data_IF_137128458302
#
_entry.id   IF_137128458302
#
_cell.length_a   1.000
_cell.length_b   1.000
_cell.length_c   1.000
_cell.angle_alpha   90.00
_cell.angle_beta   90.00
_cell.angle_gamma   90.00
#
_symmetry.space_group_name_H-M   'P 1'
#
loop_
_entity.id
_entity.type
_entity.pdbx_description
1 polymer ?
#
# COMPACT_ATOMS: atom_id res chain seq x y z
N UNK A 1 -16.47 -42.76 -1.82
CA UNK A 1 -16.99 -41.93 -2.59
C UNK A 1 -15.69 -40.98 -3.02
N UNK A 2 -15.22 -40.23 -4.03
CA UNK A 2 -13.95 -39.59 -4.23
C UNK A 2 -14.39 -37.98 -4.26
N UNK A 3 -13.88 -37.02 -3.18
CA UNK A 3 -14.04 -35.70 -3.54
C UNK A 3 -12.74 -35.00 -3.35
N UNK A 4 -12.14 -34.44 -4.10
CA UNK A 4 -12.21 -33.33 -5.06
C UNK A 4 -10.66 -33.04 -4.81
N UNK A 5 -9.94 -33.55 -6.08
CA UNK A 5 -8.91 -32.77 -6.53
C UNK A 5 -9.16 -32.07 -6.95
N UNK A 6 -8.34 -30.25 -6.35
CA UNK A 6 -8.46 -29.22 -6.72
C UNK A 6 -7.52 -29.09 -7.80
N UNK A 7 -8.51 -28.38 -8.98
CA UNK A 7 -7.11 -28.57 -10.28
C UNK A 7 -6.44 -27.12 -9.55
N UNK A 8 -5.16 -27.67 -10.00
CA UNK A 8 -4.29 -25.75 -10.31
C UNK A 8 -4.14 -25.50 -11.25
N UNK A 9 -4.77 -24.22 -11.34
CA UNK A 9 -4.45 -23.10 -12.75
C UNK A 9 -3.22 -23.31 -13.46
N UNK A 10 -3.11 -23.37 -14.65
CA UNK A 10 -2.23 -23.54 -15.58
C UNK A 10 -0.79 -22.71 -15.42
N UNK A 11 0.11 -22.80 -14.80
CA UNK A 11 1.51 -22.20 -15.29
C UNK A 11 1.61 -21.29 -14.84
N UNK A 12 2.34 -21.14 -12.76
CA UNK A 12 3.13 -20.38 -12.22
C UNK A 12 4.65 -20.57 -12.91
N UNK A 13 4.96 -19.83 -14.08
CA UNK A 13 6.63 -20.13 -14.03
C UNK A 13 7.41 -19.09 -12.97
N UNK A 14 8.34 -20.48 -12.15
CA UNK A 14 8.68 -19.83 -11.11
C UNK A 14 10.33 -19.59 -11.81
N UNK A 15 10.33 -18.63 -12.46
CA UNK A 15 11.66 -17.85 -12.54
C UNK A 15 11.48 -16.08 -11.70
N UNK A 16 12.33 -16.29 -10.99
CA UNK A 16 13.15 -15.03 -9.98
C UNK A 16 13.44 -14.05 -10.81
N UNK A 17 13.17 -13.84 -11.68
CA UNK A 17 13.96 -13.23 -13.31
C UNK A 17 12.62 -12.20 -13.79
N UNK A 18 11.79 -11.64 -12.77
CA UNK A 18 10.76 -10.76 -13.64
C UNK A 18 10.69 -9.24 -12.61
N UNK A 19 12.06 -8.80 -12.09
CA UNK A 19 12.25 -7.42 -12.34
C UNK A 19 12.17 -7.22 -13.38
N UNK A 20 11.01 -6.46 -13.83
CA UNK A 20 10.69 -5.36 -15.26
C UNK A 20 11.92 -4.88 -15.64
N UNK A 21 12.42 -5.50 -16.59
CA UNK A 21 13.59 -4.28 -17.46
C UNK A 21 13.29 -2.65 -17.82
N UNK A 22 12.20 -2.64 -17.36
CA UNK A 22 11.96 -1.68 -16.98
C UNK A 22 12.15 -0.62 -15.90
N UNK A 23 12.23 -1.35 -15.00
CA UNK A 23 12.52 -1.23 -13.21
C UNK A 23 14.38 -0.47 -12.95
N UNK A 24 15.11 -1.53 -14.20
CA UNK A 24 16.23 -1.43 -14.69
C UNK A 24 16.50 -0.09 -15.50
N UNK A 25 16.00 -0.06 -16.14
CA UNK A 25 16.03 1.07 -16.90
C UNK A 25 16.09 2.61 -15.92
N UNK A 26 15.03 2.57 -15.63
CA UNK A 26 14.66 3.86 -14.91
C UNK A 26 15.57 3.83 -13.90
N UNK A 27 16.37 3.38 -13.26
CA UNK A 27 16.33 2.88 -11.74
C UNK A 27 18.27 2.81 -11.61
N UNK A 28 19.25 2.81 -12.84
CA UNK A 28 20.44 2.75 -12.91
C UNK A 28 20.62 4.11 -12.16
N UNK A 29 20.35 5.26 -11.93
CA UNK A 29 21.10 6.53 -11.48
C UNK A 29 20.63 6.98 -10.36
N UNK A 30 19.73 6.00 -9.51
CA UNK A 30 19.60 6.99 -8.29
C UNK A 30 19.96 6.14 -6.86
N UNK A 31 20.69 6.24 -6.17
CA UNK A 31 20.54 5.62 -4.55
C UNK A 31 20.03 6.83 -4.00
N UNK A 32 18.72 6.36 -2.85
CA UNK A 32 18.10 7.13 -2.58
C UNK A 32 16.35 6.87 -2.57
N UNK A 33 15.98 7.09 -1.51
CA UNK A 33 14.19 7.06 -1.11
C UNK A 33 13.60 6.18 -1.97
N UNK A 34 12.93 5.43 -1.84
CA UNK A 34 11.50 4.76 -3.09
C UNK A 34 10.64 4.48 -2.12
N UNK A 35 9.07 4.83 -3.10
CA UNK A 35 7.79 4.71 -2.53
C UNK A 35 7.10 3.24 -3.07
N UNK A 36 6.87 2.39 -2.26
CA UNK A 36 5.99 1.22 -2.57
C UNK A 36 5.23 0.97 -2.56
N UNK A 37 3.87 1.76 -3.93
CA UNK A 37 2.70 1.63 -3.21
C UNK A 37 1.61 0.38 -3.23
N UNK A 38 1.06 -0.34 -2.35
CA UNK A 38 0.53 -1.53 -2.08
C UNK A 38 -1.17 -1.23 -3.08
N UNK A 39 -1.24 -1.76 -3.77
CA UNK A 39 -2.46 -1.85 -4.50
C UNK A 39 -3.09 -3.19 -4.95
N UNK A 40 -4.70 -3.51 -4.95
CA UNK A 40 -5.24 -4.12 -5.80
C UNK A 40 -6.16 -3.63 -6.65
N UNK A 41 -6.28 -4.91 -7.64
CA UNK A 41 -7.02 -4.55 -9.18
C UNK A 41 -8.46 -4.43 -8.53
N UNK A 42 -9.47 -3.06 -8.76
CA UNK A 42 -10.43 -2.58 -8.76
C UNK A 42 -11.65 -4.08 -9.27
N UNK A 43 -11.89 -4.77 -8.30
CA UNK A 43 -13.15 -5.35 -8.39
C UNK A 43 -14.46 -5.51 -7.81
N UNK A 44 -15.36 -4.91 -8.62
CA UNK A 44 -16.53 -5.50 -7.41
C UNK A 44 -17.15 -6.32 -6.28
N UNK A 45 -17.31 -6.48 -5.42
CA UNK A 45 -17.07 -7.32 -3.95
C UNK A 45 -15.72 -7.97 -3.78
N UNK A 46 -14.73 -7.38 -4.16
CA UNK A 46 -13.16 -7.59 -3.95
C UNK A 46 -12.63 -6.51 -3.24
N UNK A 47 -12.60 -5.01 -2.97
CA UNK A 47 -12.48 -4.18 -2.50
C UNK A 47 -13.64 -3.32 -1.95
N UNK A 48 -12.78 -2.70 -1.00
CA UNK A 48 -13.70 -1.74 0.18
C UNK A 48 -15.08 -2.46 0.71
N UNK A 49 -14.99 -4.30 0.57
CA UNK A 49 -15.92 -4.78 1.36
C UNK A 49 -16.90 -4.30 2.63
N UNK A 50 -16.33 -3.41 3.46
CA UNK A 50 -16.34 -2.68 4.55
C UNK A 50 -17.58 -1.81 4.70
N UNK A 51 -17.90 -1.25 3.05
CA UNK A 51 -18.23 0.12 2.79
C UNK A 51 -19.75 -0.45 2.23
N UNK A 52 -19.44 -1.94 2.18
CA UNK A 52 -21.11 -2.27 1.79
C UNK A 52 -21.60 -3.44 2.92
N UNK A 53 -22.84 -2.99 3.32
CA UNK A 53 -23.42 -2.03 2.93
C UNK A 53 -23.19 -0.33 3.59
N UNK A 54 -23.58 0.46 3.15
CA UNK A 54 -24.56 0.71 2.36
C UNK A 54 -24.05 1.23 1.03
N UNK A 55 -22.87 1.09 0.29
CA UNK A 55 -22.70 1.32 -1.07
C UNK A 55 -22.96 0.29 -1.60
N UNK A 56 -22.98 -0.03 -2.96
CA UNK A 56 -23.43 -1.29 -3.29
C UNK A 56 -21.53 -1.14 -3.92
N UNK A 57 -21.48 -2.70 -4.05
CA UNK A 57 -19.97 -3.24 -4.33
C UNK A 57 -19.09 -2.77 -5.53
N UNK A 58 -20.16 -2.49 -6.83
CA UNK A 58 -20.20 -1.37 -7.80
C UNK A 58 -19.43 -0.04 -7.43
N UNK A 59 -20.31 0.46 -6.81
CA UNK A 59 -19.81 1.94 -5.87
C UNK A 59 -18.95 1.85 -4.93
N UNK A 60 -18.61 0.75 -4.22
CA UNK A 60 -17.47 0.91 -3.08
C UNK A 60 -16.32 -0.04 -4.34
N UNK A 61 -16.24 -0.35 -5.41
CA UNK A 61 -15.03 -0.58 -6.60
C UNK A 61 -14.97 0.90 -7.11
N UNK A 62 -15.85 2.03 -7.50
CA UNK A 62 -15.65 2.92 -8.59
C UNK A 62 -15.08 4.35 -7.52
N UNK A 63 -15.24 4.26 -6.03
CA UNK A 63 -14.33 4.97 -5.15
C UNK A 63 -13.61 4.60 -4.62
N UNK A 64 -12.89 3.11 -4.63
CA UNK A 64 -11.81 2.74 -4.79
C UNK A 64 -10.85 2.92 -5.92
N UNK A 65 -11.54 3.36 -7.00
CA UNK A 65 -10.39 3.23 -8.12
C UNK A 65 -9.78 5.28 -8.12
N UNK A 66 -11.11 5.37 -7.91
CA UNK A 66 -11.17 7.06 -7.78
C UNK A 66 -9.85 7.67 -6.73
N UNK A 67 -10.00 6.51 -5.64
CA UNK A 67 -9.05 7.01 -4.47
C UNK A 67 -7.27 6.47 -4.76
N UNK A 68 -7.37 5.24 -5.68
CA UNK A 68 -6.13 4.64 -6.34
C UNK A 68 -5.68 5.60 -7.21
N UNK A 69 -6.31 5.89 -8.01
CA UNK A 69 -5.72 7.04 -9.02
C UNK A 69 -4.93 8.92 -8.11
N UNK A 70 -6.04 9.20 -7.61
CA UNK A 70 -5.63 10.16 -6.27
C UNK A 70 -4.33 10.11 -5.69
N UNK A 71 -4.14 8.94 -4.79
CA UNK A 71 -2.96 7.96 -4.09
C UNK A 71 -1.95 7.99 -5.68
N UNK A 72 -2.21 7.57 -5.89
CA UNK A 72 -0.84 7.65 -7.20
C UNK A 72 -0.55 8.81 -8.04
N UNK A 73 -1.49 9.54 -7.87
CA UNK A 73 -1.31 10.95 -8.70
C UNK A 73 -0.44 11.95 -7.56
N UNK A 74 -1.02 11.92 -6.40
CA UNK A 74 -0.15 12.61 -5.15
C UNK A 74 0.99 12.05 -5.17
N UNK A 75 1.71 10.72 -5.34
CA UNK A 75 2.55 10.01 -4.37
C UNK A 75 3.82 10.26 -6.36
N UNK A 76 2.93 10.31 -6.90
CA UNK A 76 4.16 10.71 -7.85
C UNK A 76 4.60 12.39 -8.62
N UNK A 77 3.77 12.96 -7.83
CA UNK A 77 3.85 14.79 -7.45
C UNK A 77 4.90 14.65 -6.45
N UNK A 78 5.30 14.17 -5.79
CA UNK A 78 6.26 14.32 -4.63
C UNK A 78 7.40 13.99 -5.18
N UNK A 79 7.87 13.97 -6.43
CA UNK A 79 9.24 13.49 -7.14
C UNK A 79 10.18 12.41 -6.98
N UNK A 80 9.54 11.72 -5.61
CA UNK A 80 10.17 10.60 -5.57
C UNK A 80 10.05 9.13 -6.05
N UNK A 81 11.02 8.32 -6.38
CA UNK A 81 10.91 7.21 -7.29
C UNK A 81 9.59 6.04 -6.69
N UNK A 82 8.81 5.96 -7.61
CA UNK A 82 7.42 5.84 -7.14
C UNK A 82 7.30 4.04 -7.72
N UNK A 83 7.26 3.14 -7.24
CA UNK A 83 6.66 1.31 -8.04
C UNK A 83 5.57 1.21 -7.32
N UNK A 84 4.18 0.60 -7.53
CA UNK A 84 3.18 0.32 -7.57
C UNK A 84 3.45 -1.52 -7.65
N UNK A 85 3.34 -1.84 -6.15
CA UNK A 85 3.23 -3.14 -6.19
C UNK A 85 1.87 -3.63 -5.69
N UNK A 86 1.37 -4.32 -6.68
CA UNK A 86 -0.11 -4.70 -7.58
C UNK A 86 -0.30 -6.31 -7.30
N UNK A 87 -1.51 -6.06 -6.91
CA UNK A 87 -2.46 -7.74 -7.11
C UNK A 87 -3.07 -7.69 -8.02
N UNK A 88 -3.15 -8.32 -9.02
CA UNK A 88 -4.26 -8.94 -9.93
C UNK A 88 -3.54 -8.47 -11.42
N UNK A 89 -4.18 -8.04 -11.87
CA UNK A 89 -3.90 -8.37 -13.85
C UNK A 89 -2.74 -7.19 -13.50
N UNK A 90 -2.07 -7.53 -14.25
CA UNK A 90 -0.88 -6.90 -14.59
C UNK A 90 -1.51 -5.55 -15.88
N UNK A 91 -1.86 -6.23 -16.68
CA UNK A 91 -2.39 -5.64 -18.08
C UNK A 91 -2.86 -4.25 -17.41
N UNK A 92 -4.28 -4.23 -16.72
CA UNK A 92 -4.79 -3.02 -16.21
C UNK A 92 -4.45 -2.43 -15.45
N UNK A 93 -3.02 -2.32 -14.52
CA UNK A 93 -2.31 -1.49 -13.81
C UNK A 93 -1.39 -1.12 -15.02
N UNK A 94 -0.85 -1.56 -16.07
CA UNK A 94 -0.22 -1.03 -16.58
C UNK A 94 -0.89 0.06 -17.83
N UNK A 95 -2.14 -0.11 -18.50
CA UNK A 95 -3.14 0.78 -19.17
C UNK A 95 -3.41 1.80 -17.99
N UNK A 96 -3.98 1.13 -16.81
CA UNK A 96 -4.43 2.70 -15.81
C UNK A 96 -3.16 3.79 -15.78
N UNK A 97 -1.91 3.04 -15.28
CA UNK A 97 -0.96 4.10 -14.73
C UNK A 97 0.32 4.11 -15.64
N UNK A 98 0.20 4.34 -17.15
CA UNK A 98 1.23 3.91 -17.96
C UNK A 98 2.79 4.61 -17.60
N UNK A 99 3.85 4.04 -17.90
CA UNK A 99 5.11 4.61 -17.59
C UNK A 99 5.68 4.48 -15.95
N UNK A 100 4.59 3.96 -15.29
CA UNK A 100 4.85 3.48 -13.68
C UNK A 100 5.62 2.51 -14.07
N UNK A 101 6.49 1.99 -12.67
CA UNK A 101 6.99 0.95 -12.68
C UNK A 101 6.21 -0.56 -12.09
N UNK A 102 6.19 -1.34 -12.47
CA UNK A 102 4.91 -2.30 -11.65
C UNK A 102 5.93 -3.25 -11.32
N UNK A 103 5.84 -3.86 -9.82
CA UNK A 103 6.17 -5.20 -9.22
C UNK A 103 4.37 -5.97 -8.90
N UNK A 104 4.89 -7.05 -9.27
CA UNK A 104 3.76 -7.83 -8.49
C UNK A 104 3.85 -8.56 -7.28
N UNK A 105 3.19 -7.89 -6.36
CA UNK A 105 2.41 -8.80 -5.23
C UNK A 105 2.60 -10.70 -5.03
N UNK A 106 4.08 -11.08 -4.08
CA UNK A 106 4.00 -12.45 -4.04
C UNK A 106 4.29 -12.72 -2.65
N UNK A 107 3.64 -13.84 -2.25
CA UNK A 107 3.57 -14.19 -0.55
C UNK A 107 2.35 -14.76 -0.34
N UNK A 108 1.83 -15.87 0.60
CA UNK A 108 0.57 -16.04 0.80
C UNK A 108 0.27 -15.09 1.65
N UNK A 109 0.11 -14.50 2.39
CA UNK A 109 -0.18 -13.20 3.62
C UNK A 109 0.28 -11.59 2.96
N UNK A 110 -0.27 -10.91 3.76
CA UNK A 110 0.50 -9.31 3.62
C UNK A 110 1.82 -9.31 3.87
N UNK A 111 2.22 -10.16 5.24
CA UNK A 111 3.93 -10.09 5.78
C UNK A 111 4.40 -10.63 4.51
N UNK A 112 4.61 -11.52 3.84
CA UNK A 112 5.24 -12.36 2.83
C UNK A 112 5.33 -11.50 1.83
N UNK A 113 4.18 -10.68 1.40
CA UNK A 113 3.97 -9.48 0.32
C UNK A 113 4.57 -8.24 0.90
N UNK A 114 4.93 -8.44 1.57
CA UNK A 114 5.57 -6.63 2.34
C UNK A 114 6.75 -6.90 2.37
N UNK A 115 7.29 -8.40 2.96
CA UNK A 115 8.35 -8.63 3.21
C UNK A 115 9.63 -9.19 1.59
N UNK A 116 8.92 -9.73 0.43
CA UNK A 116 9.18 -9.86 -0.42
C UNK A 116 9.18 -8.18 -1.32
N UNK A 117 8.16 -7.45 -1.28
CA UNK A 117 8.56 -6.13 -2.18
C UNK A 117 9.68 -5.64 -1.42
N UNK A 118 9.67 -5.57 0.31
CA UNK A 118 10.56 -4.89 0.45
C UNK A 118 12.49 -5.50 -0.26
N UNK A 119 12.41 -6.64 -0.04
CA UNK A 119 13.90 -7.41 -0.44
C UNK A 119 13.91 -6.67 -1.84
N UNK A 120 13.00 -7.01 -2.53
CA UNK A 120 12.79 -7.05 -3.82
C UNK A 120 13.41 -5.16 -4.23
N UNK A 121 12.87 -4.25 -3.99
CA UNK A 121 13.13 -2.99 -3.92
C UNK A 121 14.47 -2.93 -3.24
N UNK A 122 15.09 -3.04 -1.91
CA UNK A 122 16.28 -2.98 -1.73
C UNK A 122 17.62 -3.26 -2.59
N UNK A 123 17.15 -5.02 -3.26
CA UNK A 123 18.10 -5.17 -4.11
C UNK A 123 18.07 -4.38 -5.49
N UNK A 124 17.54 -3.16 -5.91
CA UNK A 124 17.66 -2.41 -7.33
C UNK A 124 18.48 -1.31 -6.84
N UNK A 125 19.09 -1.57 -5.15
CA UNK A 125 19.71 -0.16 -4.77
C UNK A 125 19.09 0.65 -4.16
N UNK A 126 18.12 0.93 -4.26
CA UNK A 126 17.14 2.14 -3.60
C UNK A 126 17.16 1.70 -1.82
N UNK A 127 17.16 2.96 -1.22
CA UNK A 127 16.77 2.98 0.20
C UNK A 127 17.40 4.26 0.90
N UNK A 128 16.12 4.60 1.20
CA UNK A 128 15.09 4.31 2.47
C UNK A 128 13.79 3.43 1.84
N UNK A 129 13.36 2.47 1.83
CA UNK A 129 12.20 1.70 1.01
C UNK A 129 11.13 2.35 2.23
N UNK A 130 9.89 3.16 1.91
CA UNK A 130 8.61 2.76 2.45
C UNK A 130 7.28 2.31 1.23
N UNK A 131 6.82 1.58 2.27
CA UNK A 131 5.80 0.75 1.70
C UNK A 131 4.07 1.70 2.52
N UNK A 132 3.55 1.80 1.52
CA UNK A 132 2.11 2.38 1.49
C UNK A 132 0.69 2.09 1.01
N UNK A 133 0.08 1.88 1.97
CA UNK A 133 -1.37 1.50 1.62
C UNK A 133 -1.84 2.02 0.64
N UNK A 134 -3.07 1.54 -0.63
CA UNK A 134 -3.83 2.72 -0.95
C UNK A 134 -5.14 3.23 -0.77
N UNK A 135 -5.09 2.82 0.90
CA UNK A 135 -6.44 3.47 1.36
C UNK A 135 -6.57 4.65 2.12
N UNK A 136 -5.49 5.12 2.01
CA UNK A 136 -5.49 6.96 2.38
C UNK A 136 -4.89 8.30 1.51
N UNK A 137 -5.98 8.34 0.33
CA UNK A 137 -6.02 8.91 -1.01
C UNK A 137 -5.56 10.70 -0.66
N UNK A 138 -5.87 10.94 0.76
CA UNK A 138 -5.58 12.20 0.56
C UNK A 138 -4.20 12.26 1.99
N UNK A 139 -3.62 11.14 1.73
CA UNK A 139 -2.33 11.55 2.74
C UNK A 139 -1.33 12.57 2.47
N UNK A 140 -0.90 13.42 3.14
CA UNK A 140 0.29 14.34 2.92
C UNK A 140 1.38 13.69 2.29
N UNK A 141 1.95 14.10 1.89
CA UNK A 141 3.41 14.28 0.92
C UNK A 141 3.81 14.32 2.47
N UNK A 142 4.00 15.69 3.30
CA UNK A 142 4.63 16.39 4.51
C UNK A 142 4.67 15.44 5.62
N UNK A 143 4.13 14.25 5.40
CA UNK A 143 3.88 12.61 6.50
C UNK A 143 5.31 12.41 5.66
N UNK A 144 5.25 11.50 4.47
CA UNK A 144 6.62 11.14 3.68
C UNK A 144 7.52 11.68 3.80
N UNK A 145 7.50 12.84 3.87
CA UNK A 145 8.55 13.77 4.15
C UNK A 145 9.30 13.94 5.88
N UNK A 146 8.16 13.73 6.21
CA UNK A 146 8.13 13.45 8.24
C UNK A 146 9.07 11.93 8.19
N UNK A 147 8.59 10.47 7.69
CA UNK A 147 9.28 9.38 7.58
C UNK A 147 10.02 9.61 7.46
N UNK A 148 10.97 10.14 6.32
CA UNK A 148 11.90 10.48 5.97
C UNK A 148 13.03 10.74 6.55
N UNK A 149 12.81 11.63 7.14
CA UNK A 149 13.54 12.66 8.25
C UNK A 149 13.74 11.72 9.32
N UNK A 150 12.37 10.80 10.03
CA UNK A 150 12.78 10.45 10.87
C UNK A 150 13.73 9.04 10.83
N UNK A 151 13.93 8.84 9.57
CA UNK A 151 14.50 7.47 8.56
C UNK A 151 16.18 7.56 8.71
N UNK A 152 16.17 9.01 9.13
CA UNK A 152 17.74 9.58 9.34
C UNK A 152 18.55 8.96 10.53
N UNK A 153 17.67 8.77 11.29
CA UNK A 153 18.16 7.94 13.03
C UNK A 153 17.50 7.07 13.55
N UNK A 154 16.43 6.62 12.37
CA UNK A 154 15.90 5.34 13.09
C UNK A 154 15.79 4.08 12.39
N UNK A 155 15.59 2.96 12.61
CA UNK A 155 15.30 1.45 11.58
C UNK A 155 13.94 1.75 10.66
N UNK A 156 13.33 1.91 11.54
CA UNK A 156 11.58 1.75 11.16
C UNK A 156 10.73 2.74 11.49
N UNK A 157 9.90 3.51 11.07
CA UNK A 157 9.11 4.61 10.99
C UNK A 157 7.41 4.08 10.50
N UNK A 158 6.50 4.00 11.54
CA UNK A 158 5.19 4.01 10.99
C UNK A 158 4.69 5.08 11.26
N UNK A 159 3.47 5.34 10.27
CA UNK A 159 2.25 6.63 10.03
C UNK A 159 1.47 5.30 11.17
N UNK A 160 0.97 5.67 12.07
CA UNK A 160 -0.09 4.43 12.50
C UNK A 160 -1.92 5.08 11.98
N UNK A 161 -2.41 3.80 11.69
CA UNK A 161 -3.52 4.14 11.79
C UNK A 161 -4.53 3.74 12.73
N UNK A 162 -5.84 4.30 12.73
CA UNK A 162 -6.33 4.40 14.23
C UNK A 162 -7.34 3.16 14.27
N UNK A 163 -7.10 2.15 13.44
CA UNK A 163 -7.86 0.72 13.13
C UNK A 163 -6.90 0.06 13.85
N UNK A 164 -5.86 -0.16 14.45
CA UNK A 164 -4.65 -0.37 14.53
C UNK A 164 -3.53 -0.89 13.89
N UNK A 165 -4.02 -0.43 12.34
CA UNK A 165 -2.54 -0.02 11.34
C UNK A 165 -2.00 0.51 11.26
N UNK A 166 -1.08 0.26 10.18
CA UNK A 166 -0.50 1.95 9.39
C UNK A 166 -0.53 2.26 8.01
N UNK A 167 -0.79 3.48 7.95
CA UNK A 167 -1.04 3.49 6.60
C UNK A 167 0.77 3.82 5.56
N UNK A 168 1.86 3.93 6.24
CA UNK A 168 3.35 3.94 5.70
C UNK A 168 3.91 3.33 6.55
N UNK A 169 4.71 2.40 6.08
CA UNK A 169 6.17 2.00 7.03
C UNK A 169 6.94 2.19 6.29
N UNK A 170 8.22 2.87 6.56
CA UNK A 170 9.08 3.43 6.11
C UNK A 170 9.95 1.98 7.14
N UNK A 171 11.18 2.07 6.28
CA UNK A 171 12.23 1.04 6.67
C UNK A 171 13.80 1.84 6.51
N UNK A 172 15.20 1.24 6.75
CA UNK A 172 16.46 2.32 6.47
C UNK A 172 17.02 0.55 5.61
N UNK A 173 17.03 -0.39 6.68
CA UNK A 173 17.59 -1.92 5.44
C UNK A 173 16.36 -2.68 5.60
N UNK A 174 16.43 -3.75 4.66
CA UNK A 174 15.83 -5.17 4.20
C UNK A 174 15.88 -6.16 4.98
N UNK A 175 15.23 -5.51 6.76
CA UNK A 175 15.14 -6.66 7.60
C UNK A 175 13.41 -7.09 7.53
N UNK A 176 13.64 -7.94 6.61
CA UNK A 176 12.28 -8.69 5.70
C UNK A 176 11.95 -9.57 7.22
N UNK A 177 12.19 -10.24 8.10
CA UNK A 177 11.74 -10.59 9.73
C UNK A 177 11.18 -10.02 10.31
N UNK A 178 11.02 -8.34 10.32
CA UNK A 178 10.09 -7.41 10.69
C UNK A 178 8.44 -7.99 10.41
N UNK A 179 8.37 -8.97 9.26
CA UNK A 179 6.63 -8.95 8.84
C UNK A 179 6.25 -10.14 9.28
N UNK A 180 7.19 -10.82 10.15
CA UNK A 180 7.20 -12.34 10.27
C UNK A 180 6.20 -12.44 11.64
N UNK A 181 5.29 -13.18 11.78
CA UNK A 181 4.26 -13.51 13.18
C UNK A 181 3.38 -12.22 13.52
N UNK A 182 3.47 -11.13 12.41
CA UNK A 182 2.31 -10.20 12.30
C UNK A 182 0.46 -10.61 12.24
N UNK A 183 -0.32 -10.78 13.49
CA UNK A 183 -1.57 -10.37 13.10
C UNK A 183 -2.48 -9.78 11.70
N UNK A 184 -1.99 -9.97 10.88
CA UNK A 184 -2.35 -8.91 9.89
C UNK A 184 -3.86 -8.86 9.94
N UNK A 185 -4.96 -7.99 9.24
CA UNK A 185 -6.30 -7.79 9.34
C UNK A 185 -6.76 -7.55 10.68
N UNK A 186 -5.89 -7.33 11.58
CA UNK A 186 -6.32 -7.16 12.90
C UNK A 186 -5.95 -5.69 13.60
N UNK A 187 -6.87 -5.29 14.66
CA UNK A 187 -6.37 -4.09 15.38
C UNK A 187 -4.83 -4.50 16.06
N UNK A 188 -4.22 -5.62 15.96
CA UNK A 188 -2.80 -5.68 16.77
C UNK A 188 -1.78 -5.27 16.11
N UNK A 189 -1.94 -5.33 14.53
CA UNK A 189 -0.49 -4.98 13.39
C UNK A 189 0.35 -4.02 13.97
N UNK A 190 -0.31 -2.87 14.56
CA UNK A 190 1.04 -1.82 15.08
C UNK A 190 1.57 -2.29 16.22
N UNK A 191 0.89 -2.54 17.18
CA UNK A 191 1.32 -2.72 18.35
C UNK A 191 2.53 -4.01 18.23
N UNK A 192 1.44 -5.30 17.20
CA UNK A 192 3.02 -6.59 17.13
C UNK A 192 4.03 -6.04 16.41
N UNK A 193 4.08 -5.28 15.26
CA UNK A 193 4.97 -4.44 14.58
C UNK A 193 5.95 -3.88 15.40
N UNK A 194 5.76 -3.03 15.93
CA UNK A 194 6.21 -2.36 17.29
C UNK A 194 6.95 -3.58 18.26
N UNK A 195 6.73 -4.34 18.77
CA UNK A 195 6.97 -5.28 19.16
C UNK A 195 8.41 -6.68 18.56
N UNK A 196 7.86 -6.52 17.72
CA UNK A 196 8.68 -7.38 16.80
C UNK A 196 10.06 -6.80 16.21
N UNK A 197 9.80 -5.22 15.88
CA UNK A 197 11.39 -3.62 16.00
C UNK A 197 12.35 -4.41 17.07
N UNK A 198 11.29 -4.33 18.42
CA UNK A 198 12.04 -4.50 19.45
C UNK A 198 12.97 -6.15 19.78
N UNK A 199 12.07 -7.39 19.49
CA UNK A 199 12.84 -8.33 19.74
C UNK A 199 14.13 -8.13 18.77
N UNK A 200 14.00 -7.95 17.26
CA UNK A 200 14.90 -7.56 16.01
C UNK A 200 16.59 -6.69 16.65
N UNK A 201 16.26 -5.80 17.80
CA UNK A 201 16.68 -4.83 18.19
C UNK A 201 17.03 -3.56 17.48
N UNK A 202 16.16 -3.55 16.62
CA UNK A 202 15.58 -2.01 15.82
C UNK A 202 15.30 -0.71 16.57
N UNK A 203 16.18 0.17 16.28
CA UNK A 203 14.97 1.69 16.64
C UNK A 203 13.66 1.54 16.13
N UNK A 204 12.40 2.14 16.99
CA UNK A 204 11.37 2.79 16.08
C UNK A 204 10.73 3.58 16.59
N UNK A 205 10.47 4.26 15.94
CA UNK A 205 9.21 5.55 15.66
C UNK A 205 8.02 5.35 15.28
N UNK A 206 7.08 6.11 15.82
CA UNK A 206 5.83 6.44 15.37
C UNK A 206 5.34 7.95 14.83
N UNK A 207 5.31 8.25 13.76
CA UNK A 207 4.42 9.78 13.32
C UNK A 207 3.15 9.41 14.29
N UNK A 208 2.20 10.68 13.58
CA UNK A 208 1.33 11.65 13.86
C UNK A 208 0.33 10.43 13.50
N UNK A 209 -0.90 10.04 13.65
CA UNK A 209 -2.13 9.29 13.24
C UNK A 209 -2.68 9.43 12.16
N UNK A 210 -2.97 9.00 11.13
CA UNK A 210 -3.73 9.31 9.91
C UNK A 210 -4.61 8.19 9.58
N UNK A 211 -6.08 9.24 9.25
CA UNK A 211 -7.53 8.01 8.96
C UNK A 211 -7.35 7.56 7.80
N UNK A 212 -7.10 6.42 7.34
CA UNK A 212 -7.28 6.03 6.41
C UNK A 212 -8.92 5.37 6.26
N UNK A 213 -9.28 5.29 4.45
CA UNK A 213 -10.64 4.81 4.16
C UNK A 213 -10.86 3.46 4.24
N UNK A 214 -11.90 3.41 5.51
CA UNK A 214 -12.26 1.63 5.53
C UNK A 214 -13.42 1.70 5.57
N UNK A 215 -13.90 2.48 6.65
CA UNK A 215 -15.42 2.60 7.21
C UNK A 215 -16.05 3.85 6.29
N UNK A 216 -17.47 3.55 6.76
CA UNK A 216 -18.86 4.23 6.22
C UNK A 216 -18.32 5.50 6.42
N UNK A 217 -18.33 6.05 7.98
CA UNK A 217 -17.81 7.31 8.49
C UNK A 217 -16.86 7.87 8.06
N UNK A 218 -15.66 7.04 7.37
CA UNK A 218 -14.71 7.59 7.03
C UNK A 218 -14.38 8.65 5.82
N UNK A 219 -15.72 8.23 4.83
CA UNK A 219 -16.17 8.70 3.98
C UNK A 219 -16.42 10.37 3.93
N UNK A 220 -17.04 10.39 5.80
CA UNK A 220 -17.70 11.67 5.88
C UNK A 220 -16.68 12.44 6.89
N UNK A 221 -15.56 11.98 7.12
CA UNK A 221 -14.38 12.54 8.30
C UNK A 221 -13.49 12.85 6.32
N UNK A 222 -12.98 12.11 5.74
CA UNK A 222 -12.35 12.85 4.21
C UNK A 222 -13.05 13.79 3.87
N UNK A 223 -14.15 14.23 3.31
CA UNK A 223 -14.98 15.23 2.58
C UNK A 223 -14.83 16.49 3.93
N UNK A 224 -14.77 15.98 5.51
CA UNK A 224 -14.95 17.27 5.83
C UNK A 224 -13.10 18.12 6.09
N UNK A 225 -12.16 16.96 6.23
CA UNK A 225 -10.49 17.31 6.16
C UNK A 225 -10.31 17.44 5.11
N UNK A 226 -10.82 17.14 3.47
CA UNK A 226 -10.05 17.16 2.24
C UNK A 226 -11.61 17.34 1.56
N UNK A 227 -11.73 18.32 1.64
CA UNK A 227 -12.99 18.53 0.38
C UNK A 227 -12.78 18.91 -1.23
N UNK A 228 -11.18 19.49 -1.39
CA UNK A 228 -10.51 19.66 -2.45
C UNK A 228 -9.96 18.32 -2.90
N UNK A 229 -10.05 17.51 -2.34
CA UNK A 229 -9.40 15.86 -2.68
C UNK A 229 -10.38 15.18 -3.96
N UNK A 230 -9.70 14.40 -5.18
CA UNK A 230 -11.07 14.08 -5.66
C UNK A 230 -11.66 12.64 -5.35
N UNK A 231 -11.26 12.37 -4.65
CA UNK A 231 -11.80 10.55 -3.49
C UNK A 231 -13.08 11.71 -2.78
N UNK A 232 -12.61 13.14 -2.17
CA UNK A 232 -14.00 13.63 -1.34
C UNK A 232 -15.11 14.12 -2.39
N UNK A 233 -14.59 14.93 -3.26
CA UNK A 233 -15.57 15.46 -4.38
C UNK A 233 -16.18 14.22 -5.31
N UNK A 234 -15.94 12.92 -5.20
CA UNK A 234 -16.42 11.97 -5.91
C UNK A 234 -17.64 11.31 -5.06
N UNK A 235 -17.13 11.25 -3.54
CA UNK A 235 -18.54 11.14 -2.35
C UNK A 235 -19.37 12.41 -2.19
N UNK A 236 -19.33 13.26 -2.41
CA UNK A 236 -19.99 14.28 -2.27
C UNK A 236 -20.92 14.57 -3.34
N UNK A 237 -20.63 14.12 -4.67
CA UNK A 237 -21.17 14.22 -6.04
C UNK A 237 -22.26 13.25 -6.11
N UNK A 238 -21.42 11.74 -6.03
CA UNK A 238 -22.62 10.48 -5.96
C UNK A 238 -23.40 9.77 -4.87
N UNK A 239 -22.30 10.19 -3.59
CA UNK A 239 -23.19 9.14 -2.30
C UNK A 239 -23.65 10.42 -1.55
N UNK A 240 -24.01 11.65 -1.90
CA UNK A 240 -24.57 12.88 -1.04
C UNK A 240 -25.81 12.42 -0.39
N UNK A 241 -26.23 11.18 -1.17
CA UNK A 241 -27.57 11.19 -0.65
C UNK A 241 -27.99 9.81 0.79
N UNK A 242 -26.36 9.52 0.93
CA UNK A 242 -26.14 8.10 1.84
C UNK A 242 -25.11 9.10 2.80
N UNK A 243 -25.03 9.96 2.67
CA UNK A 243 -24.46 10.99 3.67
C UNK A 243 -24.94 11.77 4.38
#
# INVERSE_FOLDING_TARGET
MPWLRAQTPPGVDNSVDKVDNSLKSHIFSHSGPILGLFAKQPIAGQVKTRLTPPLSADQACLLYQVALRETVARLHASSLPLVICYAGCRDWFSETFPGLPLLVQTGDDLGDRMSNAVQTLFSTGFGPVLLIGSDSPDLPISMIEQVLQQLQTTDVVCVPCRDGGYAVIGMQGPTTELFAEIPWSTSRVLAATRLRSRELGLTYHETECWDDLDEFADLQKLVARSPESQTARHVATFLSELL
#
